data_IF_488165481400
#
_entry.id   IF_488165481400
#
_cell.length_a   1.000
_cell.length_b   1.000
_cell.length_c   1.000
_cell.angle_alpha   90.00
_cell.angle_beta   90.00
_cell.angle_gamma   90.00
#
_symmetry.space_group_name_H-M   'P 1'
#
loop_
_entity.id
_entity.type
_entity.pdbx_description
1 polymer ?
#
# COMPACT_ATOMS: atom_id res chain seq x y z
N UNK A 1 -5.94 15.62 51.19
CA UNK A 1 -5.92 16.10 49.79
C UNK A 1 -7.37 15.98 48.90
N UNK A 2 -7.87 17.36 48.60
CA UNK A 2 -9.74 17.00 47.93
C UNK A 2 -9.32 17.02 45.99
N UNK A 3 -9.68 16.67 45.61
CA UNK A 3 -9.88 17.08 44.25
C UNK A 3 -11.31 16.15 43.87
N UNK A 4 -12.32 17.05 43.75
CA UNK A 4 -13.26 16.76 43.23
C UNK A 4 -13.33 16.94 42.15
N UNK A 5 -13.01 15.58 40.47
CA UNK A 5 -13.64 15.93 39.20
C UNK A 5 -14.41 15.97 38.87
N UNK A 6 -15.94 16.83 39.04
CA UNK A 6 -17.23 16.80 37.70
C UNK A 6 -16.71 16.87 36.74
N UNK A 7 -17.25 15.65 35.53
CA UNK A 7 -17.21 15.49 34.63
C UNK A 7 -18.87 15.71 33.90
N UNK A 8 -19.18 17.00 33.61
CA UNK A 8 -20.70 16.56 32.68
C UNK A 8 -20.16 16.60 31.25
N UNK A 9 -20.96 15.92 30.48
CA UNK A 9 -20.67 15.18 28.73
C UNK A 9 -22.14 15.57 28.61
N UNK A 10 -22.28 17.08 28.25
CA UNK A 10 -23.49 16.88 27.07
C UNK A 10 -23.32 17.49 25.99
N UNK A 11 -23.88 17.04 24.63
CA UNK A 11 -23.91 17.57 23.32
C UNK A 11 -23.91 16.11 22.65
N UNK A 12 -24.72 15.49 22.10
CA UNK A 12 -25.64 16.13 21.35
C UNK A 12 -25.73 15.69 19.74
N UNK A 13 -26.42 14.51 19.05
CA UNK A 13 -27.50 14.99 18.02
C UNK A 13 -26.49 15.75 16.90
N UNK A 14 -27.34 14.69 15.27
CA UNK A 14 -28.37 13.75 14.81
C UNK A 14 -27.67 13.08 13.44
N UNK A 15 -28.43 12.44 12.98
CA UNK A 15 -28.18 11.62 11.68
C UNK A 15 -28.72 12.68 10.34
N UNK A 16 -27.85 12.16 9.35
CA UNK A 16 -28.35 12.74 7.90
C UNK A 16 -28.61 11.28 7.08
N UNK A 17 -29.71 11.29 5.98
CA UNK A 17 -30.45 10.88 5.46
C UNK A 17 -30.43 10.66 4.25
N UNK A 18 -30.81 9.50 3.43
CA UNK A 18 -31.49 9.36 2.15
C UNK A 18 -30.42 9.51 1.15
N UNK A 19 -29.89 8.66 -0.36
CA UNK A 19 -30.60 7.88 -0.99
C UNK A 19 -31.51 8.59 -2.19
N UNK A 20 -30.26 8.31 -3.45
CA UNK A 20 -31.46 7.73 -4.23
C UNK A 20 -30.85 8.13 -5.77
N UNK A 21 -31.25 6.92 -6.81
CA UNK A 21 -31.19 7.47 -8.72
C UNK A 21 -29.77 7.47 -8.94
N UNK A 22 -30.03 6.51 -10.18
CA UNK A 22 -30.75 5.79 -11.20
C UNK A 22 -30.41 5.41 -12.27
N UNK A 23 -30.60 4.35 -12.94
CA UNK A 23 -30.75 4.04 -14.01
C UNK A 23 -30.11 4.44 -15.14
N UNK A 24 -28.87 3.18 -15.87
CA UNK A 24 -29.35 3.42 -16.93
C UNK A 24 -29.03 4.44 -18.45
N UNK A 25 -28.13 4.27 -19.85
CA UNK A 25 -28.75 4.00 -20.98
C UNK A 25 -27.66 2.94 -21.66
N UNK A 26 -28.04 2.02 -22.52
CA UNK A 26 -27.58 1.58 -23.32
C UNK A 26 -27.80 2.37 -24.83
N UNK A 27 -26.50 2.79 -25.11
CA UNK A 27 -26.06 2.89 -26.92
C UNK A 27 -25.67 1.74 -27.80
N UNK A 28 -25.97 1.04 -28.88
CA UNK A 28 -26.01 0.01 -29.85
C UNK A 28 -25.28 0.41 -30.82
N UNK A 29 -24.58 -0.69 -31.42
CA UNK A 29 -24.35 0.03 -33.11
C UNK A 29 -23.04 0.35 -33.45
N UNK A 30 -21.66 -0.58 -33.97
CA UNK A 30 -22.32 -2.34 -34.57
C UNK A 30 -20.78 -2.46 -35.42
N UNK A 31 -20.67 -3.50 -35.30
CA UNK A 31 -19.85 -4.18 -36.02
C UNK A 31 -20.11 -4.13 -37.84
N UNK A 32 -19.49 -4.52 -38.87
CA UNK A 32 -18.30 -5.50 -39.30
C UNK A 32 -17.83 -5.39 -40.53
N UNK A 33 -16.82 -6.19 -40.47
CA UNK A 33 -16.10 -6.82 -42.21
C UNK A 33 -14.59 -6.31 -41.97
N UNK A 34 -13.74 -7.17 -41.93
CA UNK A 34 -12.61 -7.19 -42.94
C UNK A 34 -12.49 -8.00 -43.50
N UNK A 35 -11.65 -8.56 -44.87
CA UNK A 35 -10.39 -8.41 -44.59
C UNK A 35 -9.87 -8.13 -46.59
N UNK A 36 -8.81 -8.79 -47.35
CA UNK A 36 -7.57 -9.10 -46.80
C UNK A 36 -5.98 -8.41 -47.55
N UNK A 37 -5.19 -8.92 -47.27
CA UNK A 37 -3.87 -8.84 -47.57
C UNK A 37 -3.10 -8.41 -48.92
N UNK A 38 -1.99 -8.24 -49.54
CA UNK A 38 -0.54 -9.22 -49.95
C UNK A 38 0.25 -9.15 -49.05
N UNK A 39 1.62 -9.98 -48.71
CA UNK A 39 2.67 -9.64 -48.48
C UNK A 39 3.74 -9.16 -49.57
N UNK A 40 4.42 -9.20 -49.00
CA UNK A 40 6.21 -8.82 -50.23
C UNK A 40 7.19 -9.53 -49.30
N UNK A 41 7.76 -10.68 -50.29
CA UNK A 41 9.03 -11.60 -49.72
C UNK A 41 10.34 -10.42 -49.78
N UNK A 42 11.17 -10.68 -48.66
CA UNK A 42 12.60 -10.83 -49.08
C UNK A 42 13.32 -9.99 -49.43
N UNK A 43 14.65 -9.38 -48.91
CA UNK A 43 15.73 -9.32 -48.89
C UNK A 43 16.35 -9.34 -47.71
N UNK A 44 17.70 -9.88 -48.41
CA UNK A 44 18.69 -10.55 -47.08
C UNK A 44 19.82 -9.74 -47.32
N UNK A 45 20.08 -9.59 -46.42
CA UNK A 45 21.90 -9.24 -45.91
C UNK A 45 22.35 -8.75 -44.48
N UNK A 46 23.37 -9.58 -43.96
CA UNK A 46 23.36 -9.22 -42.05
C UNK A 46 24.61 -8.02 -41.89
N UNK A 47 25.41 -8.09 -40.44
CA UNK A 47 25.35 -8.02 -39.36
C UNK A 47 25.06 -7.38 -38.66
N UNK A 48 24.73 -6.29 -37.65
CA UNK A 48 25.38 -5.46 -37.10
C UNK A 48 24.68 -5.84 -35.21
N UNK A 49 25.77 -6.06 -34.19
CA UNK A 49 25.76 -6.33 -33.17
C UNK A 49 25.04 -6.12 -32.30
N UNK A 50 23.97 -6.41 -31.38
CA UNK A 50 23.48 -5.74 -30.26
C UNK A 50 24.50 -5.70 -29.14
N UNK A 51 25.30 -4.45 -29.33
CA UNK A 51 25.40 -4.09 -28.10
C UNK A 51 24.64 -3.69 -26.93
N UNK A 52 23.95 -5.07 -26.54
CA UNK A 52 22.70 -4.62 -25.84
C UNK A 52 23.65 -4.27 -24.35
N UNK A 53 24.04 -2.94 -24.34
CA UNK A 53 24.37 -1.73 -22.93
C UNK A 53 22.46 -1.64 -22.45
N UNK A 54 22.36 -2.93 -21.97
CA UNK A 54 20.95 -2.42 -21.12
C UNK A 54 20.96 -1.16 -20.54
N UNK A 55 20.66 0.22 -20.78
CA UNK A 55 20.40 1.17 -20.07
C UNK A 55 19.36 0.83 -19.33
N UNK A 56 20.17 0.48 -17.79
CA UNK A 56 18.67 1.08 -16.83
C UNK A 56 17.71 1.74 -17.09
N UNK A 57 16.43 1.91 -17.60
CA UNK A 57 15.78 2.42 -17.56
C UNK A 57 15.00 2.90 -16.04
N UNK A 58 15.52 4.37 -15.86
CA UNK A 58 15.52 5.39 -14.70
C UNK A 58 14.00 5.18 -15.53
N UNK A 59 12.59 4.56 -14.85
CA UNK A 59 11.61 5.53 -14.92
C UNK A 59 10.96 6.58 -14.50
N UNK A 60 10.64 7.03 -15.03
CA UNK A 60 10.61 8.49 -14.74
C UNK A 60 9.32 8.19 -13.45
N UNK A 61 9.38 8.92 -12.55
CA UNK A 61 8.52 8.82 -11.31
C UNK A 61 7.23 8.16 -11.95
N UNK A 62 5.88 7.66 -11.57
CA UNK A 62 5.27 7.64 -12.41
C UNK A 62 4.12 9.08 -10.96
N UNK A 63 3.84 9.68 -11.63
CA UNK A 63 2.80 11.12 -11.66
C UNK A 63 2.06 9.98 -10.24
N UNK A 64 1.69 10.51 -9.29
CA UNK A 64 0.77 9.83 -8.49
C UNK A 64 0.84 10.23 -6.78
N UNK A 65 -0.04 10.22 -6.15
CA UNK A 65 -0.16 10.98 -4.63
C UNK A 65 0.57 10.16 -4.10
N UNK A 66 1.49 9.05 -3.74
CA UNK A 66 2.86 9.22 -2.93
C UNK A 66 3.87 9.70 -3.52
N UNK A 67 4.31 10.80 -2.28
CA UNK A 67 5.61 11.45 -2.93
C UNK A 67 6.54 10.40 -2.65
N UNK A 68 8.01 10.83 -4.18
CA UNK A 68 8.71 9.83 -4.39
C UNK A 68 9.60 9.15 -2.63
N UNK A 69 10.02 9.99 -1.60
CA UNK A 69 10.52 9.87 -0.49
C UNK A 69 10.18 8.74 0.01
N UNK A 70 8.76 8.14 -0.10
CA UNK A 70 8.38 7.08 0.47
C UNK A 70 8.46 6.02 -0.42
N UNK A 71 8.53 5.81 -1.19
CA UNK A 71 8.43 4.56 -2.10
C UNK A 71 9.25 3.65 -1.87
N UNK A 72 9.77 2.62 -1.86
CA UNK A 72 10.71 1.61 -2.37
C UNK A 72 10.46 0.73 -0.96
N UNK A 73 11.23 -0.25 -0.51
CA UNK A 73 11.37 -1.20 0.57
C UNK A 73 11.97 -0.67 1.73
N UNK A 74 11.01 -1.05 2.98
CA UNK A 74 11.64 -0.15 4.49
C UNK A 74 11.57 -1.95 5.29
N UNK A 75 12.36 -1.83 6.11
CA UNK A 75 12.82 -3.01 7.28
C UNK A 75 12.57 -2.24 8.70
N UNK A 76 12.06 -3.17 9.55
CA UNK A 76 12.32 -2.73 10.95
C UNK A 76 12.32 -4.75 11.84
N UNK A 77 12.82 -4.26 12.59
CA UNK A 77 12.80 -5.76 13.70
C UNK A 77 12.37 -5.12 15.21
N UNK A 78 11.18 -6.12 15.56
CA UNK A 78 10.98 -6.15 17.26
C UNK A 78 11.28 -7.31 18.05
N UNK A 79 11.92 -7.48 19.16
CA UNK A 79 12.46 -8.42 19.87
C UNK A 79 11.19 -8.30 20.93
N UNK A 80 11.01 -9.67 20.90
CA UNK A 80 9.95 -9.94 22.34
C UNK A 80 10.65 -11.34 22.89
N UNK A 81 9.99 -11.77 23.92
CA UNK A 81 10.47 -13.27 24.60
C UNK A 81 10.31 -14.77 23.90
N UNK A 82 9.46 -14.23 22.49
CA UNK A 82 9.13 -15.54 21.50
C UNK A 82 10.57 -15.21 20.64
N UNK A 83 11.29 -13.96 20.66
CA UNK A 83 12.73 -13.94 19.76
C UNK A 83 11.99 -12.73 18.85
N UNK A 84 13.25 -12.93 17.52
CA UNK A 84 13.30 -11.50 16.47
C UNK A 84 12.02 -12.16 15.47
N UNK A 85 10.98 -10.38 15.55
CA UNK A 85 10.20 -10.59 14.48
C UNK A 85 10.63 -9.78 13.46
N UNK A 86 10.35 -9.88 12.68
CA UNK A 86 10.88 -8.90 11.15
C UNK A 86 9.45 -8.54 10.63
N UNK A 87 9.81 -7.20 9.77
CA UNK A 87 8.71 -6.09 9.37
C UNK A 87 9.12 -5.80 7.82
N UNK A 88 8.67 -5.90 6.88
CA UNK A 88 9.38 -5.55 5.60
C UNK A 88 8.09 -4.44 4.63
N UNK A 89 7.68 -3.68 5.16
CA UNK A 89 6.77 -2.35 4.54
C UNK A 89 7.77 -2.10 3.35
N UNK A 90 6.57 -1.95 2.14
CA UNK A 90 6.81 -1.29 0.75
C UNK A 90 5.16 -0.82 0.60
N UNK A 91 5.97 0.47 -0.28
CA UNK A 91 5.48 1.54 -0.30
C UNK A 91 5.84 1.31 -2.25
N UNK A 92 4.30 1.60 -2.38
CA UNK A 92 4.44 1.80 -3.94
C UNK A 92 3.34 2.97 -4.33
N UNK A 93 3.53 3.54 -5.63
CA UNK A 93 2.96 4.58 -6.66
C UNK A 93 1.70 4.47 -6.31
N UNK A 94 0.74 5.36 -6.14
CA UNK A 94 -0.65 5.33 -6.80
C UNK A 94 -1.73 6.53 -6.23
N UNK A 95 -2.72 6.17 -6.57
CA UNK A 95 -3.56 7.57 -6.23
C UNK A 95 -4.57 7.40 -4.84
N UNK A 96 -5.22 8.31 -4.31
CA UNK A 96 -6.13 7.91 -2.96
C UNK A 96 -7.37 7.05 -3.63
N UNK A 97 -7.14 5.86 -2.74
CA UNK A 97 -8.06 4.74 -3.09
C UNK A 97 -7.20 3.36 -3.79
N UNK A 98 -5.96 3.51 -4.09
CA UNK A 98 -5.60 2.67 -4.56
C UNK A 98 -4.74 1.81 -3.01
N UNK A 99 -4.23 0.88 -3.75
CA UNK A 99 -3.50 -0.32 -2.46
C UNK A 99 -1.95 0.30 -3.07
N UNK A 100 -2.02 0.57 -1.88
CA UNK A 100 0.19 1.54 -2.17
C UNK A 100 1.00 1.01 -1.15
N UNK A 101 0.43 0.03 -0.44
CA UNK A 101 1.23 -0.65 0.65
C UNK A 101 0.95 -2.23 0.89
N UNK A 102 2.47 -2.93 0.61
CA UNK A 102 1.94 -4.15 1.31
C UNK A 102 2.97 -4.47 2.42
N UNK A 103 2.97 -4.87 3.57
CA UNK A 103 3.81 -5.17 4.54
C UNK A 103 3.64 -6.49 5.14
N UNK A 104 4.59 -7.39 5.02
CA UNK A 104 5.58 -8.62 5.26
C UNK A 104 5.74 -8.73 6.71
N UNK A 105 5.65 -9.61 7.57
CA UNK A 105 5.49 -9.71 8.75
C UNK A 105 5.89 -11.19 9.13
N UNK A 106 7.18 -11.86 9.49
CA UNK A 106 7.42 -12.97 9.91
C UNK A 106 7.89 -12.55 10.93
N UNK A 107 8.04 -13.46 12.18
CA UNK A 107 8.40 -14.40 12.97
C UNK A 107 8.38 -15.26 13.75
N UNK A 108 8.35 -15.83 15.36
CA UNK A 108 8.72 -17.09 15.87
C UNK A 108 7.07 -16.78 16.44
N UNK A 109 6.24 -18.16 16.57
CA UNK A 109 5.36 -18.16 17.09
C UNK A 109 5.86 -19.34 18.81
N UNK A 110 4.68 -19.91 19.63
CA UNK A 110 4.94 -21.00 20.40
C UNK A 110 5.75 -22.35 20.22
N UNK A 111 5.10 -22.55 19.01
CA UNK A 111 5.09 -23.83 18.66
C UNK A 111 5.70 -23.84 16.88
N UNK A 112 6.26 -22.67 16.55
CA UNK A 112 6.30 -22.68 14.68
C UNK A 112 7.22 -21.20 14.62
N UNK A 113 6.93 -20.84 13.49
CA UNK A 113 6.60 -19.65 12.90
C UNK A 113 5.45 -19.09 12.80
N UNK A 114 5.06 -17.58 12.05
CA UNK A 114 4.63 -17.02 11.02
C UNK A 114 4.91 -15.82 10.07
N UNK A 115 4.39 -16.28 9.44
CA UNK A 115 4.16 -15.36 7.71
C UNK A 115 2.83 -14.71 7.77
N UNK A 116 2.91 -13.61 7.49
CA UNK A 116 1.75 -12.76 7.43
C UNK A 116 1.97 -11.33 6.32
N UNK A 117 1.31 -11.38 5.66
CA UNK A 117 1.28 -10.31 3.94
C UNK A 117 -0.14 -9.36 4.56
N UNK A 118 -0.19 -8.53 4.65
CA UNK A 118 -0.87 -7.35 4.76
C UNK A 118 -1.05 -6.05 3.88
N UNK A 119 -1.89 -5.79 3.16
CA UNK A 119 -2.11 -4.91 2.64
C UNK A 119 -3.15 -3.94 2.78
N UNK A 120 -2.68 -2.68 2.33
CA UNK A 120 -4.03 -1.26 2.53
C UNK A 120 -3.56 -0.37 1.40
N UNK A 121 -4.61 0.56 1.68
CA UNK A 121 -4.84 1.60 0.36
C UNK A 121 -4.96 3.32 1.18
N UNK A 122 -4.28 3.66 -0.08
CA UNK A 122 -3.91 4.90 0.38
C UNK A 122 -5.49 5.88 0.94
N UNK A 123 -5.69 6.56 1.87
CA UNK A 123 -6.71 7.33 1.70
C UNK A 123 -6.58 9.17 2.08
N UNK A 124 -5.12 9.35 1.80
CA UNK A 124 -4.66 10.90 2.04
C UNK A 124 -3.19 10.56 1.67
N UNK A 125 -2.63 11.62 0.98
CA UNK A 125 -0.75 12.02 0.96
C UNK A 125 -1.17 13.67 0.95
N UNK A 126 0.38 13.84 1.39
CA UNK A 126 0.97 15.35 1.27
C UNK A 126 2.41 15.13 1.62
N UNK A 127 3.06 16.32 1.36
CA UNK A 127 4.51 15.99 1.54
C UNK A 127 5.34 15.17 2.67
N UNK A 128 5.06 15.14 3.67
CA UNK A 128 5.90 14.79 4.70
C UNK A 128 4.57 13.34 5.42
N UNK A 129 3.78 13.47 4.85
CA UNK A 129 2.48 12.09 5.66
C UNK A 129 1.54 11.26 4.56
N UNK A 130 1.74 10.20 4.75
CA UNK A 130 0.56 9.21 4.18
C UNK A 130 -0.36 8.72 5.34
N UNK A 131 -1.87 8.62 5.00
CA UNK A 131 -2.42 8.76 5.70
C UNK A 131 -2.73 7.14 4.75
N UNK A 132 -3.08 6.09 5.59
CA UNK A 132 -3.43 4.45 5.16
C UNK A 132 -4.87 3.96 5.74
N UNK A 133 -5.85 3.61 5.23
CA UNK A 133 -6.81 2.96 5.65
C UNK A 133 -6.47 1.90 6.22
N UNK A 134 -7.38 0.91 7.23
CA UNK A 134 -7.36 -0.45 7.45
C UNK A 134 -6.63 -1.28 6.58
N UNK A 135 -5.92 -1.83 7.27
CA UNK A 135 -5.10 -3.51 6.22
C UNK A 135 -5.63 -4.67 6.40
N UNK A 136 -5.34 -5.57 5.11
CA UNK A 136 -6.17 -7.06 5.12
C UNK A 136 -4.99 -7.67 5.09
N UNK A 137 -5.61 -8.99 5.35
CA UNK A 137 -4.60 -9.84 5.46
C UNK A 137 -4.79 -10.33 4.20
N UNK A 138 -3.88 -10.76 2.99
CA UNK A 138 -3.71 -11.59 2.00
C UNK A 138 -3.15 -12.60 2.15
N UNK A 139 -2.18 -13.00 2.90
CA UNK A 139 -1.26 -13.77 3.24
C UNK A 139 -1.66 -14.04 4.60
N UNK A 140 -1.62 -15.36 5.02
CA UNK A 140 -1.32 -15.93 6.67
C UNK A 140 -1.37 -17.24 6.77
N UNK A 141 -0.17 -17.67 7.58
CA UNK A 141 0.39 -18.79 7.53
C UNK A 141 0.85 -18.90 9.41
N UNK A 142 -0.03 -19.70 9.67
CA UNK A 142 -0.84 -20.15 10.07
C UNK A 142 -1.78 -18.73 10.42
N UNK A 143 -2.93 -19.19 9.14
CA UNK A 143 -4.21 -18.01 8.75
C UNK A 143 -5.06 -17.30 10.37
N UNK A 144 -4.43 -18.76 11.37
CA UNK A 144 -4.93 -17.96 12.93
C UNK A 144 -3.51 -16.96 13.46
N UNK A 145 -2.55 -16.67 13.07
CA UNK A 145 -1.51 -15.72 13.23
C UNK A 145 -1.70 -14.49 12.71
N UNK A 146 -2.48 -14.19 11.73
CA UNK A 146 -2.78 -13.11 11.34
C UNK A 146 -4.18 -12.31 11.37
N UNK A 147 -4.14 -10.97 12.13
CA UNK A 147 -5.42 -10.35 12.31
C UNK A 147 -5.22 -8.96 11.20
N UNK A 148 -6.45 -8.77 10.44
CA UNK A 148 -6.29 -7.34 9.59
C UNK A 148 -6.08 -6.18 11.02
N UNK A 149 -5.04 -5.17 10.34
CA UNK A 149 -4.64 -3.88 11.13
C UNK A 149 -5.15 -3.10 10.90
N UNK A 150 -5.48 -1.95 11.88
CA UNK A 150 -6.35 -0.93 11.98
C UNK A 150 -5.31 -0.15 11.13
N UNK A 151 -6.02 1.03 10.78
CA UNK A 151 -6.17 2.48 9.85
C UNK A 151 -4.22 2.97 10.62
N UNK A 152 -3.88 3.36 9.82
CA UNK A 152 -2.09 4.25 9.54
C UNK A 152 -1.88 5.16 9.71
N UNK A 153 -0.99 6.19 9.84
CA UNK A 153 -0.15 7.42 9.42
C UNK A 153 1.09 6.90 9.28
N UNK A 154 2.11 7.14 7.82
CA UNK A 154 3.47 7.45 7.69
C UNK A 154 3.81 8.00 7.85
N UNK A 155 5.28 8.61 8.79
CA UNK A 155 5.79 10.18 8.25
C UNK A 155 7.46 9.86 7.77
N UNK A 156 7.74 10.69 6.87
CA UNK A 156 9.09 10.47 6.60
C UNK A 156 9.92 11.72 7.59
N UNK A 157 10.49 10.81 8.52
CA UNK A 157 11.72 11.49 9.27
C UNK A 157 12.87 12.37 8.68
N UNK A 158 13.28 13.04 9.56
CA UNK A 158 14.66 14.01 9.09
C UNK A 158 15.50 13.34 8.27
N UNK A 159 16.22 12.17 9.58
CA UNK A 159 16.65 11.00 9.19
C UNK A 159 16.91 10.02 8.14
N UNK A 160 15.63 10.42 7.15
CA UNK A 160 14.91 9.45 5.64
C UNK A 160 14.48 7.65 6.08
N UNK A 161 13.70 7.69 7.85
CA UNK A 161 13.40 6.57 7.89
C UNK A 161 12.08 6.98 7.77
N UNK A 162 11.10 5.83 7.83
CA UNK A 162 9.62 6.25 8.25
C UNK A 162 9.69 5.74 9.13
N UNK A 163 8.59 6.27 9.83
CA UNK A 163 7.98 6.24 11.21
C UNK A 163 6.07 6.34 10.47
N UNK A 164 5.52 4.92 11.09
CA UNK A 164 4.00 4.31 11.08
C UNK A 164 3.63 4.23 12.41
N UNK A 165 2.30 4.88 12.55
CA UNK A 165 1.69 4.99 13.81
C UNK A 165 0.13 4.60 13.41
N UNK A 166 0.00 3.64 14.22
CA UNK A 166 -1.59 2.82 14.16
C UNK A 166 -2.56 3.85 14.71
N UNK A 167 -4.26 4.12 13.92
CA UNK A 167 -4.39 5.47 14.63
C UNK A 167 -5.66 4.88 16.30
N UNK A 168 -5.51 3.32 15.55
CA UNK A 168 -6.47 2.56 17.03
C UNK A 168 -5.72 2.55 18.01
N UNK A 169 -4.59 2.34 18.13
CA UNK A 169 -3.94 2.11 19.49
C UNK A 169 -2.79 2.88 20.00
N UNK A 170 -2.36 3.76 18.84
CA UNK A 170 -1.01 4.80 18.78
C UNK A 170 0.34 3.84 18.70
N UNK A 171 -0.03 2.52 18.69
CA UNK A 171 1.83 1.92 18.29
C UNK A 171 2.56 2.34 17.38
N UNK A 172 3.94 2.24 17.39
CA UNK A 172 4.64 2.96 16.43
C UNK A 172 5.79 2.12 15.81
N UNK A 173 6.29 2.41 14.94
CA UNK A 173 7.33 1.85 14.34
C UNK A 173 8.13 2.50 13.52
N UNK A 174 9.42 2.12 13.84
CA UNK A 174 10.81 3.12 13.07
C UNK A 174 10.69 2.22 11.84
N UNK A 175 10.96 2.02 10.59
CA UNK A 175 11.70 1.58 9.38
C UNK A 175 12.87 2.47 8.54
N UNK A 176 13.62 1.07 8.62
CA UNK A 176 15.01 1.77 7.75
C UNK A 176 14.75 1.52 6.40
N UNK A 177 15.50 2.51 5.44
CA UNK A 177 15.20 2.05 4.05
C UNK A 177 16.31 0.48 3.54
N UNK A 178 15.85 -0.35 3.15
CA UNK A 178 16.37 -1.51 2.74
C UNK A 178 17.75 -1.28 1.42
#
# INVERSE_FOLDING_TARGET
MVIALIVALAAGGTVYALMSGGAADNRAGGDPTAPPSPGGTSRSSAPTTPDDTRQPSTSAPADGTVPADYLGSWSTTIDNASGEHTRRLTIRQGEVGDTVMSLVADGPTGNGTYHCVFEARLTAGSGDRLELGPSSVTVGQPRSACTPGSASEVTLLPDGSLQRVNTGNGEQLTYTRD
#
